data_IF_553833531887
#
_entry.id   IF_553833531887
#
_cell.length_a   1.000
_cell.length_b   1.000
_cell.length_c   1.000
_cell.angle_alpha   90.00
_cell.angle_beta   90.00
_cell.angle_gamma   90.00
#
_symmetry.space_group_name_H-M   'P 1'
#
loop_
_entity.id
_entity.type
_entity.pdbx_description
1 polymer ?
#
# COMPACT_ATOMS: atom_id res chain seq x y z
N UNK A 1 -22.62 -53.09 27.90
CA UNK A 1 -21.90 -52.28 27.85
C UNK A 1 -22.23 -51.87 26.60
N UNK A 2 -22.44 -51.06 25.76
CA UNK A 2 -22.54 -51.11 24.57
C UNK A 2 -21.56 -50.28 23.38
N UNK A 3 -20.93 -50.33 22.64
CA UNK A 3 -20.10 -49.42 22.38
C UNK A 3 -20.81 -48.38 21.84
N UNK A 4 -20.52 -46.77 22.20
CA UNK A 4 -20.86 -46.05 21.98
C UNK A 4 -20.85 -45.54 20.77
N UNK A 5 -22.01 -45.38 19.80
CA UNK A 5 -22.21 -45.21 18.99
C UNK A 5 -21.51 -43.54 18.39
N UNK A 6 -20.77 -43.41 18.03
CA UNK A 6 -20.17 -41.90 17.61
C UNK A 6 -21.40 -41.07 16.75
N UNK A 7 -21.66 -40.13 17.31
CA UNK A 7 -22.88 -39.15 15.99
C UNK A 7 -21.76 -39.07 14.98
N UNK A 8 -22.37 -38.82 13.82
CA UNK A 8 -22.00 -38.47 12.30
C UNK A 8 -21.76 -37.35 12.80
N UNK A 9 -20.70 -36.57 12.42
CA UNK A 9 -20.79 -34.95 12.26
C UNK A 9 -21.34 -34.77 10.86
N UNK A 10 -22.40 -33.55 11.59
CA UNK A 10 -23.39 -32.98 10.77
C UNK A 10 -22.32 -32.34 9.40
N UNK A 11 -22.79 -32.39 8.19
CA UNK A 11 -22.26 -31.93 6.69
C UNK A 11 -22.28 -30.63 7.30
N UNK A 12 -20.90 -29.92 7.89
CA UNK A 12 -20.73 -28.80 7.60
C UNK A 12 -20.40 -27.74 6.12
N UNK A 13 -21.22 -27.11 5.84
CA UNK A 13 -20.81 -25.85 4.72
C UNK A 13 -19.33 -26.24 4.52
N UNK A 14 -19.06 -26.04 3.46
CA UNK A 14 -16.98 -25.84 2.93
C UNK A 14 -16.80 -24.77 3.71
N UNK A 15 -15.70 -24.26 4.30
CA UNK A 15 -14.95 -23.07 4.06
C UNK A 15 -15.32 -22.36 2.74
N UNK A 16 -15.13 -22.58 1.85
CA UNK A 16 -15.15 -21.87 0.91
C UNK A 16 -16.71 -20.97 0.43
N UNK A 17 -17.67 -21.95 0.89
CA UNK A 17 -19.18 -21.57 1.01
C UNK A 17 -19.52 -20.78 1.94
N UNK A 18 -18.61 -20.49 2.77
CA UNK A 18 -18.80 -19.70 4.39
C UNK A 18 -18.53 -18.20 3.77
N UNK A 19 -17.21 -18.50 3.17
CA UNK A 19 -16.99 -17.00 2.67
C UNK A 19 -17.07 -16.07 1.28
N UNK A 20 -17.68 -17.39 0.47
CA UNK A 20 -18.53 -16.76 -0.99
C UNK A 20 -19.57 -15.37 -0.57
N UNK A 21 -20.58 -15.68 0.81
CA UNK A 21 -21.00 -14.45 0.61
C UNK A 21 -20.54 -12.87 1.16
N UNK A 22 -19.20 -13.07 1.53
CA UNK A 22 -17.89 -12.18 2.11
C UNK A 22 -17.61 -11.84 1.06
N UNK A 23 -16.91 -12.56 0.36
CA UNK A 23 -16.31 -11.95 -1.21
C UNK A 23 -17.70 -11.48 -1.91
N UNK A 24 -18.32 -11.66 -1.93
CA UNK A 24 -19.50 -10.95 -3.22
C UNK A 24 -20.21 -9.89 -2.22
N UNK A 25 -19.63 -9.70 -0.83
CA UNK A 25 -20.55 -8.27 -0.54
C UNK A 25 -18.87 -7.31 -0.33
N UNK A 26 -17.54 -7.84 -0.65
CA UNK A 26 -16.96 -6.78 -0.97
C UNK A 26 -16.75 -6.57 -2.16
N UNK A 27 -16.97 -7.28 -3.29
CA UNK A 27 -17.15 -6.97 -4.87
C UNK A 27 -18.09 -5.81 -5.08
N UNK A 28 -19.24 -6.18 -4.37
CA UNK A 28 -20.26 -5.21 -4.59
C UNK A 28 -20.23 -3.81 -3.74
N UNK A 29 -19.33 -3.86 -2.65
CA UNK A 29 -18.63 -2.59 -1.97
C UNK A 29 -17.73 -2.09 -3.01
N UNK A 30 -17.19 -2.64 -3.61
CA UNK A 30 -16.38 -1.78 -4.62
C UNK A 30 -17.14 -1.61 -5.76
N UNK A 31 -17.79 -1.82 -6.54
CA UNK A 31 -18.54 -2.29 -7.34
C UNK A 31 -19.57 -0.28 -7.61
N UNK A 32 -20.07 -0.21 -6.33
CA UNK A 32 -20.74 1.21 -5.25
C UNK A 32 -20.01 2.19 -5.45
N UNK A 33 -18.49 1.66 -5.33
CA UNK A 33 -18.09 2.79 -5.09
C UNK A 33 -16.81 3.04 -6.12
N UNK A 34 -16.76 2.28 -7.36
CA UNK A 34 -16.08 2.52 -8.20
C UNK A 34 -16.08 3.84 -9.10
N UNK A 35 -17.07 4.87 -9.04
CA UNK A 35 -16.89 6.06 -9.40
C UNK A 35 -15.97 6.71 -8.85
N UNK A 36 -16.27 7.04 -8.20
CA UNK A 36 -15.46 7.66 -6.48
C UNK A 36 -13.57 7.09 -6.71
N UNK A 37 -13.58 6.04 -6.82
CA UNK A 37 -12.37 5.02 -6.81
C UNK A 37 -11.39 5.27 -8.19
N UNK A 38 -12.12 5.57 -9.48
CA UNK A 38 -11.49 6.04 -10.39
C UNK A 38 -11.67 7.48 -10.66
N UNK A 39 -12.88 7.89 -10.37
CA UNK A 39 -12.47 9.31 -9.62
C UNK A 39 -11.04 9.92 -8.99
N UNK A 40 -10.60 9.40 -8.16
CA UNK A 40 -9.31 9.20 -7.18
C UNK A 40 -8.41 9.21 -7.95
N UNK A 41 -8.69 7.75 -8.55
CA UNK A 41 -7.35 7.25 -9.55
C UNK A 41 -6.72 8.11 -10.60
N UNK A 42 -7.67 8.82 -11.32
CA UNK A 42 -7.47 10.42 -12.34
C UNK A 42 -6.93 11.48 -11.71
N UNK A 43 -7.59 11.71 -10.96
CA UNK A 43 -7.55 12.52 -9.54
C UNK A 43 -5.36 12.91 -9.08
N UNK A 44 -5.26 11.55 -9.19
CA UNK A 44 -3.99 11.28 -8.74
C UNK A 44 -3.50 11.15 -10.43
N UNK A 45 -3.29 10.50 -11.47
CA UNK A 45 -2.83 10.51 -12.53
C UNK A 45 -2.73 11.90 -13.32
N UNK A 46 -3.16 12.57 -13.11
CA UNK A 46 -3.78 13.59 -13.36
C UNK A 46 -2.82 15.07 -13.58
N UNK A 47 -2.12 14.92 -12.22
CA UNK A 47 -1.27 15.95 -11.75
C UNK A 47 -0.16 15.20 -11.19
N UNK A 48 1.37 13.76 -11.83
CA UNK A 48 2.06 13.55 -11.31
C UNK A 48 2.88 14.28 -10.58
N UNK A 49 3.26 13.83 -9.22
CA UNK A 49 4.30 14.20 -8.54
C UNK A 49 5.89 13.68 -8.31
N UNK A 50 6.43 14.00 -8.06
CA UNK A 50 7.89 12.80 -8.03
C UNK A 50 7.95 12.19 -6.54
N UNK A 51 9.14 11.94 -6.15
CA UNK A 51 9.38 10.98 -4.87
C UNK A 51 9.35 12.21 -3.99
N UNK A 52 8.69 12.24 -2.90
CA UNK A 52 9.10 12.69 -1.69
C UNK A 52 7.65 14.14 -1.71
N UNK A 53 7.55 14.69 -2.83
CA UNK A 53 7.13 15.89 -2.92
C UNK A 53 4.97 15.39 -3.94
N UNK A 54 4.75 14.78 -3.34
CA UNK A 54 3.80 14.04 -3.56
C UNK A 54 2.10 14.54 -2.98
N UNK A 55 1.87 15.99 -2.68
CA UNK A 55 1.02 16.62 -1.49
C UNK A 55 -0.28 16.61 -1.78
N UNK A 56 -0.42 16.48 -3.48
CA UNK A 56 -1.66 16.44 -4.10
C UNK A 56 -1.87 15.14 -4.30
N UNK A 57 -1.79 14.04 -4.39
CA UNK A 57 -2.14 12.77 -4.07
C UNK A 57 -2.35 12.13 -2.65
N UNK A 58 -1.60 12.57 -1.69
CA UNK A 58 -1.59 12.30 -0.47
C UNK A 58 -2.83 12.96 0.01
N UNK A 59 -3.36 14.49 -0.41
CA UNK A 59 -4.28 15.43 0.10
C UNK A 59 -5.53 14.36 -0.70
N UNK A 60 -5.81 14.04 -2.15
CA UNK A 60 -6.63 13.47 -2.26
C UNK A 60 -7.11 11.89 -1.62
N UNK A 61 -5.98 10.96 -1.58
CA UNK A 61 -5.78 9.52 -0.71
C UNK A 61 -6.65 10.19 0.81
N UNK A 62 -6.04 10.71 1.64
CA UNK A 62 -6.56 11.35 3.29
C UNK A 62 -7.58 12.31 3.01
N UNK A 63 -8.29 12.75 2.65
CA UNK A 63 -9.52 13.07 2.17
C UNK A 63 -10.72 11.96 1.11
N UNK A 64 -10.08 11.76 0.79
CA UNK A 64 -11.30 10.09 0.50
C UNK A 64 -11.81 9.49 1.87
N UNK A 65 -10.55 9.13 2.45
CA UNK A 65 -10.84 8.13 3.84
C UNK A 65 -11.71 9.28 4.79
N UNK A 66 -11.38 10.48 4.69
CA UNK A 66 -12.14 11.31 5.90
C UNK A 66 -13.90 11.29 5.60
N UNK A 67 -13.60 11.59 4.20
CA UNK A 67 -15.23 11.65 3.49
C UNK A 67 -16.02 10.32 2.69
N UNK A 68 -15.15 9.15 3.21
CA UNK A 68 -16.10 7.28 2.97
C UNK A 68 -16.68 7.89 4.36
N UNK A 69 -18.01 7.22 3.48
CA UNK A 69 -19.79 7.15 3.81
C UNK A 69 -19.39 5.67 4.71
N UNK A 70 -20.22 5.95 5.99
CA UNK A 70 -20.77 7.09 6.76
C UNK A 70 -19.12 7.47 7.05
N UNK A 71 -19.62 9.34 7.90
CA UNK A 71 -18.48 10.15 7.37
C UNK A 71 -17.87 9.77 9.33
N UNK A 72 -16.70 10.17 9.11
CA UNK A 72 -15.67 10.11 10.45
C UNK A 72 -15.57 8.23 10.49
N UNK A 73 -16.16 7.13 9.48
CA UNK A 73 -15.62 5.64 9.78
C UNK A 73 -13.74 5.60 9.71
N UNK A 74 -13.27 6.34 8.98
CA UNK A 74 -11.71 6.39 9.45
C UNK A 74 -11.23 7.39 10.03
N UNK A 75 -10.09 6.52 11.04
CA UNK A 75 -9.34 7.20 11.86
C UNK A 75 -8.05 7.80 10.53
N UNK A 76 -7.99 8.76 10.70
CA UNK A 76 -6.67 9.24 9.19
C UNK A 76 -5.88 10.28 10.11
N UNK A 77 -4.77 9.56 9.99
CA UNK A 77 -3.50 9.97 10.01
C UNK A 77 -2.74 11.09 9.06
N UNK A 78 -3.19 12.11 8.51
CA UNK A 78 -1.82 12.44 7.51
C UNK A 78 -0.56 13.17 8.53
N UNK A 79 0.46 13.00 7.49
CA UNK A 79 2.26 12.74 7.56
C UNK A 79 2.65 12.02 7.97
N UNK A 80 2.15 10.73 8.28
CA UNK A 80 2.72 9.86 9.35
C UNK A 80 3.89 9.19 8.83
N UNK A 81 4.69 9.37 9.22
CA UNK A 81 6.40 9.37 9.60
C UNK A 81 7.06 10.26 8.41
N UNK A 82 6.42 10.13 7.49
CA UNK A 82 6.61 10.65 6.25
C UNK A 82 6.17 12.36 5.83
N UNK A 83 6.27 13.25 5.42
CA UNK A 83 5.40 14.58 4.67
C UNK A 83 4.31 14.23 3.84
N UNK A 84 4.62 13.23 2.94
CA UNK A 84 3.37 12.73 2.15
C UNK A 84 2.83 11.37 2.67
N UNK A 85 3.58 10.64 3.41
CA UNK A 85 2.95 9.80 3.91
C UNK A 85 1.45 9.83 4.72
N UNK A 86 0.52 8.91 4.72
CA UNK A 86 -0.19 8.90 5.31
C UNK A 86 -0.79 7.13 6.22
N UNK A 87 -1.46 7.50 6.81
CA UNK A 87 -2.17 6.22 7.67
C UNK A 87 -3.91 6.31 8.00
N UNK A 88 -4.42 5.51 7.70
CA UNK A 88 -5.87 5.54 7.69
C UNK A 88 -6.36 4.13 8.38
N UNK A 89 -7.21 4.25 9.54
CA UNK A 89 -7.70 2.99 10.44
C UNK A 89 -8.91 2.73 10.48
N UNK A 90 -9.64 1.60 10.19
CA UNK A 90 -10.89 1.02 10.59
C UNK A 90 -11.05 -0.40 11.13
N UNK A 91 -11.89 -0.14 12.09
CA UNK A 91 -12.16 -1.95 13.14
C UNK A 91 -13.69 -1.83 13.42
N UNK A 92 -14.17 -3.09 13.01
CA UNK A 92 -15.47 -3.33 13.01
C UNK A 92 -16.10 -2.51 14.27
N UNK A 93 -17.04 -1.75 14.41
CA UNK A 93 -17.49 -2.02 15.44
C UNK A 93 -18.23 -2.94 16.52
N UNK A 94 -17.86 -2.83 17.38
CA UNK A 94 -18.02 -3.82 18.78
C UNK A 94 -16.99 -4.79 18.60
N UNK A 95 -16.19 -4.85 17.88
CA UNK A 95 -14.70 -5.54 17.81
C UNK A 95 -14.10 -4.67 18.27
N UNK A 96 -13.29 -4.95 19.70
CA UNK A 96 -12.24 -4.00 20.47
C UNK A 96 -11.09 -4.20 19.53
N UNK A 97 -10.70 -3.54 19.04
CA UNK A 97 -9.18 -3.43 18.83
C UNK A 97 -8.30 -3.37 19.67
N UNK A 98 -8.05 -4.57 20.57
CA UNK A 98 -7.43 -4.62 22.00
C UNK A 98 -6.12 -5.35 21.97
N UNK A 99 -5.41 -5.84 22.81
CA UNK A 99 -4.37 -6.83 22.40
C UNK A 99 -4.75 -7.86 21.78
N UNK A 100 -4.16 -8.35 20.75
CA UNK A 100 -4.71 -9.93 19.79
C UNK A 100 -5.68 -9.48 18.70
N UNK A 101 -5.63 -8.38 18.39
CA UNK A 101 -6.75 -7.73 17.13
C UNK A 101 -5.15 -7.95 15.98
N UNK A 102 -5.79 -8.77 15.17
CA UNK A 102 -5.42 -8.85 13.86
C UNK A 102 -4.92 -7.10 12.91
N UNK A 103 -3.83 -7.15 13.18
CA UNK A 103 -3.11 -6.04 11.93
C UNK A 103 -3.18 -5.95 10.71
N UNK A 104 -4.06 -5.96 10.13
CA UNK A 104 -3.95 -5.62 8.69
C UNK A 104 -4.22 -4.53 7.55
N UNK A 105 -2.48 -4.45 6.69
CA UNK A 105 -2.58 -3.29 6.19
C UNK A 105 -2.79 -3.08 4.65
N UNK A 106 -3.14 -2.43 4.07
CA UNK A 106 -2.93 -2.45 2.61
C UNK A 106 -2.24 -1.10 1.69
N UNK A 107 -1.34 -1.48 1.21
CA UNK A 107 -0.09 -0.44 0.58
C UNK A 107 -0.91 0.60 -0.54
N UNK A 108 -0.74 1.79 -0.56
CA UNK A 108 -1.25 2.66 -1.98
C UNK A 108 0.21 3.51 -1.94
N UNK A 109 0.74 3.33 -3.02
CA UNK A 109 1.84 4.09 -3.75
C UNK A 109 1.23 5.04 -4.32
N UNK A 110 2.15 6.27 -4.64
CA UNK A 110 0.97 7.30 -5.69
C UNK A 110 2.71 8.77 -6.39
N UNK A 111 3.87 7.95 -6.24
CA UNK A 111 4.50 8.39 -6.88
C UNK A 111 4.63 8.51 -8.61
N UNK A 112 5.36 9.49 -9.02
CA UNK A 112 5.28 9.38 -10.54
C UNK A 112 6.90 9.74 -10.99
N UNK A 113 6.94 9.19 -12.20
CA UNK A 113 8.45 9.23 -12.81
C UNK A 113 8.84 10.72 -13.43
N UNK A 114 10.00 11.12 -13.57
CA UNK A 114 10.34 12.18 -14.18
C UNK A 114 9.68 11.75 -15.33
N UNK A 115 9.05 13.10 -16.15
CA UNK A 115 8.96 13.48 -17.75
C UNK A 115 7.88 12.27 -18.23
N UNK A 116 7.58 11.24 -17.29
CA UNK A 116 7.21 9.71 -17.87
C UNK A 116 5.52 9.93 -16.96
N UNK A 117 5.57 10.66 -15.87
CA UNK A 117 4.44 10.55 -14.89
C UNK A 117 3.99 8.66 -14.48
N UNK A 118 3.02 8.51 -14.16
CA UNK A 118 2.21 7.78 -13.62
C UNK A 118 2.49 6.27 -14.38
N UNK A 119 3.88 5.94 -15.27
CA UNK A 119 3.83 5.29 -16.78
C UNK A 119 4.08 3.67 -16.01
N UNK A 120 4.38 3.64 -14.52
CA UNK A 120 4.51 2.52 -13.68
C UNK A 120 2.59 2.62 -12.87
N UNK A 121 1.81 3.01 -13.20
CA UNK A 121 0.86 3.06 -12.77
C UNK A 121 0.45 3.07 -11.09
N UNK A 122 1.21 3.95 -10.70
CA UNK A 122 1.10 4.45 -9.01
C UNK A 122 -0.03 4.42 -8.66
N UNK A 123 -1.13 5.06 -9.75
CA UNK A 123 -2.40 5.75 -9.48
C UNK A 123 -3.67 4.56 -9.47
N UNK A 124 -2.98 3.51 -9.77
CA UNK A 124 -3.96 2.40 -9.83
C UNK A 124 -3.43 1.64 -8.51
N UNK A 125 -2.16 1.30 -8.05
CA UNK A 125 -1.36 0.62 -7.11
C UNK A 125 -2.53 1.53 -5.86
N UNK A 126 -2.94 2.63 -5.98
CA UNK A 126 -3.53 3.58 -4.36
C UNK A 126 -5.17 3.35 -4.76
N UNK A 127 -5.19 3.65 -5.56
CA UNK A 127 -6.86 2.95 -6.14
C UNK A 127 -6.85 1.46 -5.70
N UNK A 128 -6.45 0.66 -5.71
CA UNK A 128 -6.51 -0.93 -5.90
C UNK A 128 -6.27 -0.70 -4.16
N UNK A 129 -5.72 -0.09 -3.44
CA UNK A 129 -5.38 -0.55 -2.41
C UNK A 129 -6.46 -0.28 -1.24
N UNK A 130 -7.17 1.08 -1.63
CA UNK A 130 -8.54 1.63 -1.33
C UNK A 130 -9.37 1.21 -1.81
N UNK A 131 -9.69 0.62 -2.43
CA UNK A 131 -10.77 -0.57 -2.76
C UNK A 131 -11.12 -2.24 -2.55
N UNK A 132 -9.64 -2.46 -2.11
CA UNK A 132 -9.34 -3.50 -1.07
C UNK A 132 -9.92 -3.53 0.31
N UNK A 133 -9.56 -2.12 0.69
CA UNK A 133 -10.01 -1.83 2.30
C UNK A 133 -11.69 -1.51 2.40
N UNK A 134 -12.22 -1.06 1.43
CA UNK A 134 -13.51 -0.93 1.12
C UNK A 134 -14.17 -1.96 1.43
N UNK A 135 -13.76 -2.97 0.41
CA UNK A 135 -14.09 -4.39 0.24
C UNK A 135 -14.27 -5.44 1.67
N UNK A 136 -12.73 -4.84 2.10
CA UNK A 136 -12.98 -5.93 3.45
C UNK A 136 -13.43 -5.28 4.52
N UNK A 137 -13.83 -3.92 4.51
CA UNK A 137 -14.98 -3.70 5.65
C UNK A 137 -15.97 -3.85 5.38
N UNK A 138 -16.50 -3.94 3.98
CA UNK A 138 -18.18 -4.09 3.86
C UNK A 138 -18.43 -5.63 4.32
N UNK A 139 -17.68 -6.07 3.70
CA UNK A 139 -17.57 -8.22 4.11
C UNK A 139 -16.90 -7.80 5.88
N UNK A 140 -16.58 -7.51 6.50
CA UNK A 140 -16.74 -7.47 8.17
C UNK A 140 -17.86 -6.83 8.52
N UNK A 141 -18.51 -5.81 8.10
CA UNK A 141 -19.74 -5.34 8.44
C UNK A 141 -21.00 -5.83 8.89
N UNK A 142 -21.01 -7.29 7.42
CA UNK A 142 -21.78 -7.75 7.47
C UNK A 142 -21.76 -9.53 8.21
N UNK A 143 -20.72 -9.18 9.11
CA UNK A 143 -20.58 -10.38 9.97
C UNK A 143 -21.31 -9.90 11.75
N UNK A 144 -21.81 -11.05 12.02
CA UNK A 144 -22.80 -10.17 13.21
C UNK A 144 -21.92 -10.25 14.83
N UNK A 145 -21.05 -10.73 14.61
CA UNK A 145 -19.64 -11.10 15.68
C UNK A 145 -17.91 -10.76 14.69
N UNK A 146 -17.78 -10.08 14.33
CA UNK A 146 -16.68 -10.05 13.25
C UNK A 146 -15.66 -10.28 14.51
N UNK A 147 -14.70 -10.83 13.89
CA UNK A 147 -13.36 -11.21 14.55
C UNK A 147 -12.78 -9.68 14.87
N UNK A 148 -11.72 -10.19 15.82
CA UNK A 148 -10.91 -8.80 16.18
C UNK A 148 -9.89 -8.29 15.49
N UNK A 149 -10.26 -7.14 14.10
CA UNK A 149 -9.08 -7.08 13.12
C UNK A 149 -8.84 -5.30 13.06
N UNK A 150 -7.72 -4.71 13.10
CA UNK A 150 -7.77 -3.73 12.21
C UNK A 150 -6.97 -3.33 10.90
N UNK A 151 -8.39 -3.16 9.95
CA UNK A 151 -7.35 -2.90 8.96
C UNK A 151 -7.18 -0.97 8.86
N UNK A 152 -6.30 -1.56 7.96
CA UNK A 152 -5.27 -0.06 8.07
C UNK A 152 -4.66 0.16 6.46
N UNK A 153 -4.89 1.41 6.05
CA UNK A 153 -4.58 2.22 4.88
C UNK A 153 -2.86 2.53 4.82
N UNK A 154 -2.18 2.11 4.06
CA UNK A 154 -1.00 3.19 4.85
C UNK A 154 -0.49 3.65 3.53
N UNK A 155 -0.51 4.85 3.46
CA UNK A 155 0.26 5.63 2.04
C UNK A 155 1.78 5.79 2.14
N UNK A 156 2.14 5.33 1.08
CA UNK A 156 4.16 4.94 1.04
C UNK A 156 3.88 5.83 -0.19
N UNK A 157 4.56 6.62 0.22
CA UNK A 157 5.80 7.17 -1.05
C UNK A 157 6.47 7.31 -1.42
N UNK A 158 7.22 7.91 -2.42
CA UNK A 158 8.62 7.66 -2.96
C UNK A 158 9.25 6.53 -3.20
N UNK A 159 8.48 5.80 -4.06
CA UNK A 159 8.94 4.33 -4.19
C UNK A 159 9.86 3.69 -5.05
N UNK A 160 9.95 5.05 -6.59
CA UNK A 160 10.68 5.06 -7.69
C UNK A 160 12.26 5.35 -7.49
N UNK A 161 12.32 6.53 -5.95
CA UNK A 161 13.17 7.38 -5.82
C UNK A 161 13.47 7.45 -4.38
N UNK A 162 14.80 7.12 -3.78
CA UNK A 162 14.69 7.21 -2.73
C UNK A 162 14.18 6.29 -1.21
N UNK A 163 13.53 5.43 -1.74
CA UNK A 163 13.10 4.15 -0.85
C UNK A 163 11.97 4.83 0.30
N UNK A 164 11.16 5.38 0.05
CA UNK A 164 9.56 6.07 1.39
C UNK A 164 9.57 4.55 1.77
N UNK A 165 9.55 3.14 1.75
CA UNK A 165 8.81 2.49 2.34
C UNK A 165 10.18 1.92 3.77
N UNK A 166 11.31 2.38 3.21
CA UNK A 166 12.91 2.29 4.05
C UNK A 166 12.52 2.76 5.08
N UNK A 167 12.21 4.26 4.83
CA UNK A 167 12.22 5.54 6.09
C UNK A 167 10.92 5.27 6.84
N UNK A 168 9.62 4.33 6.24
CA UNK A 168 8.74 3.95 7.02
C UNK A 168 8.42 3.32 8.15
N UNK A 169 9.17 2.34 7.59
CA UNK A 169 9.37 1.06 8.41
C UNK A 169 10.90 1.74 9.72
N UNK A 170 11.67 2.29 9.35
CA UNK A 170 12.50 3.34 10.24
C UNK A 170 12.03 4.54 11.41
N UNK A 171 11.02 4.74 10.72
CA UNK A 171 10.35 5.60 11.38
C UNK A 171 8.81 4.74 12.19
N UNK A 172 9.07 3.43 12.45
CA UNK A 172 7.90 2.36 13.19
C UNK A 172 6.48 2.51 12.55
N UNK A 173 6.45 2.67 11.13
CA UNK A 173 5.12 2.70 10.41
C UNK A 173 4.53 1.53 10.82
N UNK A 174 5.58 0.44 9.81
CA UNK A 174 5.07 -0.98 9.68
C UNK A 174 5.04 -1.86 11.57
N UNK A 175 5.22 -0.88 12.77
CA UNK A 175 5.15 -1.88 13.75
C UNK A 175 3.87 -2.67 14.63
N UNK A 176 4.10 -3.47 14.69
CA UNK A 176 2.83 -4.00 15.04
C UNK A 176 1.59 -4.84 13.62
N UNK A 177 2.13 -4.39 12.65
CA UNK A 177 1.64 -5.13 11.51
C UNK A 177 1.83 -6.36 11.19
N UNK A 178 1.08 -7.26 10.95
CA UNK A 178 0.39 -8.89 10.94
C UNK A 178 0.64 -9.51 9.90
N UNK A 179 0.06 -8.52 8.61
CA UNK A 179 -0.03 -8.86 7.52
C UNK A 179 -0.28 -7.66 6.74
N UNK A 180 0.13 -7.22 5.29
CA UNK A 180 0.72 -6.73 4.30
C UNK A 180 0.19 -6.83 3.23
N UNK A 181 -0.74 -6.18 2.37
CA UNK A 181 -1.46 -6.15 1.04
C UNK A 181 -0.86 -5.30 -0.02
N UNK A 182 -0.87 -5.57 -1.23
CA UNK A 182 -0.14 -4.38 -2.11
C UNK A 182 -0.40 -5.45 -3.64
N UNK A 183 -1.04 -4.60 -4.50
CA UNK A 183 -1.27 -5.00 -5.73
C UNK A 183 -0.69 -3.95 -6.83
N UNK A 184 0.45 -4.09 -7.83
CA UNK A 184 1.00 -3.59 -8.66
C UNK A 184 0.23 -4.05 -10.40
N UNK A 185 0.14 -2.85 -11.06
CA UNK A 185 -0.95 -3.23 -12.15
C UNK A 185 0.85 -3.66 -13.08
N UNK A 186 0.07 -4.40 -13.53
CA UNK A 186 1.31 -5.34 -14.89
C UNK A 186 0.62 -6.10 -16.28
N UNK A 187 1.87 -6.66 -17.32
CA UNK A 187 0.72 -7.16 -18.24
C UNK A 187 0.14 -8.18 -18.17
N UNK A 188 0.46 -9.23 -16.99
CA UNK A 188 0.47 -10.31 -16.26
C UNK A 188 -0.41 -10.24 -15.05
N UNK A 189 -0.94 -11.53 -14.59
CA UNK A 189 -1.60 -11.88 -13.22
C UNK A 189 -0.60 -12.54 -12.90
N UNK A 190 0.29 -12.12 -11.28
CA UNK A 190 1.53 -13.21 -10.60
C UNK A 190 0.84 -13.06 -9.34
N UNK A 191 0.54 -13.65 -8.70
CA UNK A 191 0.64 -14.15 -7.07
C UNK A 191 1.77 -13.62 -6.53
N UNK A 192 3.04 -13.84 -7.08
CA UNK A 192 4.16 -13.76 -6.56
C UNK A 192 5.52 -13.41 -7.56
N UNK A 193 6.30 -12.30 -7.37
CA UNK A 193 7.23 -12.04 -8.09
C UNK A 193 8.35 -12.33 -7.49
N UNK A 194 9.24 -12.85 -8.28
CA UNK A 194 10.50 -12.77 -7.47
C UNK A 194 11.44 -11.48 -7.58
N UNK A 195 11.32 -10.77 -6.84
CA UNK A 195 12.07 -9.45 -6.38
C UNK A 195 13.55 -9.65 -6.17
N UNK A 196 14.30 -8.17 -6.50
CA UNK A 196 15.95 -8.56 -6.60
C UNK A 196 16.01 -7.40 -5.68
N UNK A 197 17.03 -7.50 -4.51
CA UNK A 197 18.16 -6.30 -4.18
C UNK A 197 19.13 -5.77 -4.85
N UNK A 198 18.94 -4.03 -4.71
CA UNK A 198 19.48 -3.62 -5.93
C UNK A 198 20.24 -2.56 -4.84
N UNK A 199 21.02 -1.42 -5.25
CA UNK A 199 21.85 -0.69 -5.16
C UNK A 199 22.36 0.58 -5.81
N UNK A 200 22.13 1.70 -5.53
CA UNK A 200 22.23 2.52 -6.42
C UNK A 200 23.53 2.97 -5.79
N UNK A 201 24.58 3.34 -6.64
CA UNK A 201 26.22 3.77 -6.39
C UNK A 201 26.36 4.87 -7.33
N UNK A 202 26.30 6.45 -7.18
CA UNK A 202 26.71 7.23 -7.99
C UNK A 202 28.32 7.50 -8.13
N UNK A 203 28.72 7.05 -9.46
CA UNK A 203 30.34 7.60 -9.42
C UNK A 203 30.75 8.88 -10.13
N UNK A 204 30.54 9.72 -9.15
CA UNK A 204 31.15 11.23 -9.17
C UNK A 204 32.64 11.67 -9.76
N UNK A 205 32.87 11.19 -11.32
CA UNK A 205 34.49 11.21 -11.89
C UNK A 205 34.80 12.93 -12.11
N UNK A 206 36.14 13.11 -11.27
CA UNK A 206 36.40 14.74 -11.31
C UNK A 206 37.42 14.23 -12.52
N UNK A 207 37.54 15.18 -13.18
CA UNK A 207 39.38 15.59 -13.87
C UNK A 207 39.70 16.92 -13.28
N UNK A 208 40.39 16.68 -12.57
CA UNK A 208 41.15 17.95 -11.33
C UNK A 208 42.29 18.36 -12.77
N UNK A 209 42.29 19.98 -12.45
CA UNK A 209 43.56 20.67 -12.91
C UNK A 209 44.21 21.40 -12.73
N UNK A 210 44.76 22.18 -12.82
CA UNK A 210 45.38 23.33 -12.06
C UNK A 210 44.67 24.47 -11.68
N UNK A 211 43.56 25.10 -10.60
CA UNK A 211 43.00 25.88 -10.58
C UNK A 211 43.38 27.82 -11.56
N UNK A 212 44.73 27.57 -11.60
CA UNK A 212 45.73 28.70 -11.96
C UNK A 212 45.45 28.88 -13.61
N UNK A 213 45.57 27.73 -14.03
CA UNK A 213 45.87 27.81 -15.65
C UNK A 213 44.91 28.10 -16.79
N UNK A 214 43.39 26.97 -16.07
CA UNK A 214 42.79 27.05 -17.21
C UNK A 214 41.36 26.78 -16.60
N UNK A 215 40.50 27.97 -15.54
CA UNK A 215 39.50 27.55 -15.12
C UNK A 215 38.45 27.29 -15.71
N UNK A 216 38.57 28.32 -17.21
CA UNK A 216 36.91 27.51 -18.52
C UNK A 216 37.20 26.22 -18.94
N UNK A 217 38.04 25.73 -18.56
CA UNK A 217 37.84 24.18 -19.19
C UNK A 217 37.81 22.90 -17.64
N UNK A 218 37.35 23.19 -16.97
CA UNK A 218 36.83 22.53 -15.74
C UNK A 218 35.39 22.45 -16.22
N UNK A 219 35.03 21.34 -17.24
CA UNK A 219 33.61 20.56 -17.49
C UNK A 219 32.86 19.78 -16.64
N UNK A 220 32.30 19.89 -15.82
CA UNK A 220 31.66 18.48 -14.77
C UNK A 220 30.83 18.14 -16.04
N UNK A 221 31.04 17.06 -16.61
CA UNK A 221 30.59 16.07 -17.69
C UNK A 221 29.81 15.20 -16.42
N UNK A 222 28.81 15.41 -15.76
CA UNK A 222 27.74 14.87 -15.02
C UNK A 222 27.03 13.53 -16.45
N UNK A 223 27.82 12.78 -16.86
CA UNK A 223 27.05 11.71 -17.53
C UNK A 223 26.41 10.69 -16.59
N UNK A 224 25.31 11.27 -16.39
CA UNK A 224 24.38 9.87 -15.75
C UNK A 224 23.78 9.31 -16.52
N UNK A 225 24.28 7.78 -16.09
CA UNK A 225 24.29 6.95 -17.07
C UNK A 225 23.43 6.02 -15.95
N UNK A 226 21.70 5.64 -16.13
CA UNK A 226 20.95 5.03 -15.19
C UNK A 226 21.19 3.32 -15.59
N UNK A 227 21.88 2.80 -14.47
CA UNK A 227 21.22 1.62 -14.39
C UNK A 227 21.16 1.41 -13.00
N UNK A 228 19.69 0.86 -12.97
CA UNK A 228 18.97 0.26 -12.15
C UNK A 228 18.79 0.57 -10.62
N UNK A 229 18.10 0.46 -9.75
CA UNK A 229 17.53 1.48 -8.09
C UNK A 229 16.37 0.36 -7.96
N UNK A 230 16.95 -0.04 -6.61
CA UNK A 230 16.17 -0.94 -5.49
C UNK A 230 14.35 -0.83 -5.39
N UNK A 231 13.80 -1.40 -5.99
CA UNK A 231 11.87 -1.65 -5.78
C UNK A 231 12.11 -2.74 -4.67
N UNK A 232 12.26 -2.75 -3.31
CA UNK A 232 11.38 -3.40 -2.44
C UNK A 232 9.78 -3.42 -2.55
N UNK A 233 9.61 -4.63 -3.44
CA UNK A 233 8.44 -5.14 -3.45
C UNK A 233 8.29 -5.87 -2.32
N UNK A 234 7.51 -5.36 -1.64
CA UNK A 234 7.17 -6.40 0.07
C UNK A 234 5.80 -6.89 -0.42
N UNK A 235 6.29 -7.98 -1.12
CA UNK A 235 5.44 -9.93 -1.00
C UNK A 235 5.43 -10.53 0.14
N UNK A 236 4.00 -9.98 0.90
CA UNK A 236 3.34 -11.09 2.10
C UNK A 236 4.47 -11.64 2.27
N UNK A 237 4.85 -10.93 4.11
CA UNK A 237 5.75 -11.29 4.64
C UNK A 237 4.88 -11.44 6.04
N UNK A 238 4.60 -12.76 6.39
CA UNK A 238 3.66 -13.72 7.68
C UNK A 238 4.95 -12.99 8.57
N UNK A 239 5.06 -12.48 9.37
CA UNK A 239 5.74 -11.75 10.21
C UNK A 239 5.38 -13.07 11.59
N UNK A 240 6.32 -14.21 11.68
CA UNK A 240 6.17 -15.04 12.70
C UNK A 240 7.15 -14.46 13.60
N UNK A 241 6.01 -14.37 14.91
CA UNK A 241 6.79 -13.72 16.24
C UNK A 241 7.21 -14.91 17.02
N UNK A 242 8.15 -14.99 17.28
CA UNK A 242 9.31 -15.40 18.90
C UNK A 242 8.72 -14.55 19.86
#
# INVERSE_FOLDING_TARGET
>A
MGPGLERPAEPGTSRAAQLEPLKQRAAERIDEAAERLGALSRAIWSAPELAYEEHRAHRELTRFFEREPPAASWAVQPHFGLATAFRAEWAPPGAAAGPGALQLAFLCEYDALPALGHACGHNLIAEVGVAAALGLRAALEGVAAPPPVKVIVLGTPAEEDGGGKIDLIEAGAFKDLDVVFMAHPSQEDAAYLLDVAEHDDGLMSWNSMCSGCCPWTTGSSASTTPVLEMCASMSCLCASGE
#
